data_IF_991644085616
#
_entry.id   IF_991644085616
#
_cell.length_a   1.000
_cell.length_b   1.000
_cell.length_c   1.000
_cell.angle_alpha   90.00
_cell.angle_beta   90.00
_cell.angle_gamma   90.00
#
_symmetry.space_group_name_H-M   'P 1'
#
loop_
_entity.id
_entity.type
_entity.pdbx_description
1 polymer ?
#
# COMPACT_ATOMS: atom_id res chain seq x y z
N UNK A 1 -41.80 -10.59 -10.45
CA UNK A 1 -41.12 -11.63 -9.43
C UNK A 1 -40.11 -11.10 -8.71
N UNK A 2 -38.97 -11.11 -9.79
CA UNK A 2 -37.73 -11.00 -9.35
C UNK A 2 -37.79 -10.28 -8.41
N UNK A 3 -38.14 -9.21 -8.26
CA UNK A 3 -38.06 -7.78 -7.21
C UNK A 3 -38.65 -7.72 -6.25
N UNK A 4 -39.37 -8.64 -5.86
CA UNK A 4 -39.88 -9.07 -4.23
C UNK A 4 -38.90 -10.30 -3.85
N UNK A 5 -38.10 -11.09 -4.02
CA UNK A 5 -37.41 -11.69 -4.10
C UNK A 5 -35.90 -11.62 -2.91
N UNK A 6 -35.58 -10.17 -4.14
CA UNK A 6 -34.84 -9.41 -3.46
C UNK A 6 -35.25 -8.87 -2.33
N UNK A 7 -35.86 -8.15 -2.31
CA UNK A 7 -36.72 -7.27 -1.26
C UNK A 7 -36.40 -7.98 -0.01
N UNK A 8 -36.68 -9.40 -0.04
CA UNK A 8 -37.42 -10.07 0.88
C UNK A 8 -35.56 -10.54 1.21
N UNK A 9 -34.71 -10.86 0.65
CA UNK A 9 -33.33 -11.49 0.75
C UNK A 9 -32.83 -10.21 1.52
N UNK A 10 -32.81 -8.85 0.72
CA UNK A 10 -31.94 -7.69 1.69
C UNK A 10 -32.65 -7.48 3.02
N UNK A 11 -34.55 -7.58 3.19
CA UNK A 11 -34.46 -7.89 4.61
C UNK A 11 -34.17 -8.58 5.59
N UNK A 12 -34.20 -9.88 5.04
CA UNK A 12 -33.32 -11.35 6.06
C UNK A 12 -31.72 -10.58 6.09
N UNK A 13 -31.20 -10.25 5.62
CA UNK A 13 -30.08 -10.26 5.76
C UNK A 13 -29.85 -9.14 6.50
N UNK A 14 -30.56 -7.74 6.50
CA UNK A 14 -30.80 -6.60 7.70
C UNK A 14 -31.12 -6.90 9.03
N UNK A 15 -32.50 -8.41 8.99
CA UNK A 15 -32.60 -8.60 10.32
C UNK A 15 -31.60 -9.61 10.61
N UNK A 16 -31.36 -10.21 10.40
CA UNK A 16 -29.92 -10.64 10.75
C UNK A 16 -28.58 -10.37 11.42
N UNK A 17 -28.77 -9.21 11.05
CA UNK A 17 -27.59 -8.30 11.41
C UNK A 17 -28.03 -7.60 12.35
N UNK A 18 -29.17 -7.05 12.98
CA UNK A 18 -30.22 -7.17 14.27
C UNK A 18 -29.95 -7.75 15.12
N UNK A 19 -30.37 -8.84 14.96
CA UNK A 19 -30.12 -9.87 16.19
C UNK A 19 -28.43 -10.38 16.92
N UNK A 20 -28.01 -10.34 16.06
CA UNK A 20 -26.54 -9.97 16.74
C UNK A 20 -26.18 -9.43 18.08
N UNK A 21 -27.20 -8.46 18.57
CA UNK A 21 -26.63 -7.44 19.02
C UNK A 21 -27.64 -8.30 20.84
N UNK A 22 -28.10 -9.28 20.87
CA UNK A 22 -28.73 -9.61 22.34
C UNK A 22 -27.49 -10.90 22.97
N UNK A 23 -26.59 -10.11 23.33
CA UNK A 23 -25.60 -10.82 24.47
C UNK A 23 -25.14 -10.08 25.06
N UNK A 24 -26.35 -9.98 26.52
CA UNK A 24 -25.81 -8.95 27.73
C UNK A 24 -24.73 -9.96 28.39
N UNK A 25 -23.37 -8.58 28.51
CA UNK A 25 -22.65 -9.22 29.11
C UNK A 25 -21.44 -9.86 28.70
N UNK A 26 -20.42 -8.95 27.74
CA UNK A 26 -19.80 -9.51 26.89
C UNK A 26 -18.25 -9.48 27.49
N UNK A 27 -17.92 -10.85 28.59
CA UNK A 27 -16.39 -10.66 28.88
C UNK A 27 -15.24 -9.36 27.95
N UNK A 28 -15.16 -9.06 28.81
CA UNK A 28 -13.76 -7.87 28.28
C UNK A 28 -12.57 -8.54 28.25
N UNK A 29 -12.21 -8.83 26.87
CA UNK A 29 -10.56 -9.58 26.66
C UNK A 29 -9.44 -8.56 26.98
N UNK A 30 -8.09 -8.97 27.50
CA UNK A 30 -7.35 -8.17 27.48
C UNK A 30 -7.96 -6.82 28.07
N UNK A 31 -8.29 -6.22 29.26
CA UNK A 31 -8.53 -4.53 29.63
C UNK A 31 -7.06 -5.02 30.25
N UNK A 32 -6.39 -5.43 30.52
CA UNK A 32 -4.46 -4.96 31.10
C UNK A 32 -3.72 -4.09 30.00
N UNK A 33 -4.61 -4.76 28.62
CA UNK A 33 -3.62 -4.49 27.34
C UNK A 33 -3.70 -2.60 27.29
N UNK A 34 -5.50 -2.17 28.15
CA UNK A 34 -5.23 -0.65 27.53
C UNK A 34 -4.44 -0.04 28.55
N UNK A 35 -3.50 -0.58 30.02
CA UNK A 35 -2.65 0.16 30.67
C UNK A 35 -1.12 0.12 30.23
N UNK A 36 -0.89 -1.13 28.93
CA UNK A 36 0.72 -0.98 28.78
C UNK A 36 1.12 0.37 28.35
N UNK A 37 2.26 0.98 28.73
CA UNK A 37 2.87 1.84 27.35
C UNK A 37 3.27 1.60 26.81
N UNK A 38 3.66 0.44 26.55
CA UNK A 38 3.96 0.09 25.13
C UNK A 38 3.35 -1.41 24.49
N UNK A 39 3.73 -1.93 23.42
CA UNK A 39 3.02 -3.11 22.95
C UNK A 39 4.00 -3.64 21.47
N UNK A 40 4.15 -4.67 21.17
CA UNK A 40 4.54 -5.43 19.83
C UNK A 40 3.63 -6.32 19.04
N UNK A 41 4.03 -6.60 17.76
CA UNK A 41 3.16 -6.85 17.05
C UNK A 41 3.98 -7.35 15.42
N UNK A 42 3.14 -8.18 14.88
CA UNK A 42 3.49 -8.86 13.72
C UNK A 42 2.51 -8.71 12.67
N UNK A 43 2.74 -7.89 11.45
CA UNK A 43 2.21 -7.86 10.40
C UNK A 43 2.52 -8.32 9.18
N UNK A 44 1.12 -8.70 8.64
CA UNK A 44 1.38 -9.56 7.32
C UNK A 44 -0.04 -8.36 6.32
N UNK A 45 0.15 -8.41 5.08
CA UNK A 45 -0.50 -7.60 4.57
C UNK A 45 -0.32 -8.37 2.96
N UNK A 46 -1.35 -7.68 2.33
CA UNK A 46 -1.19 -7.57 0.76
C UNK A 46 -1.21 -6.47 0.53
N UNK A 47 -0.54 -5.72 -0.28
CA UNK A 47 -0.53 -4.59 -1.30
C UNK A 47 -0.36 -4.31 -2.64
N UNK A 48 -1.05 -3.44 -3.26
CA UNK A 48 -1.43 -2.83 -4.53
C UNK A 48 -0.60 -1.91 -5.04
N UNK A 49 0.94 -1.70 -5.20
CA UNK A 49 1.40 -0.87 -5.82
C UNK A 49 1.22 -0.59 -7.08
N UNK A 50 1.44 1.15 -7.98
CA UNK A 50 1.42 1.67 -9.02
C UNK A 50 1.96 2.54 -8.95
N UNK A 51 2.80 3.08 -9.98
CA UNK A 51 3.28 4.39 -10.38
C UNK A 51 2.51 5.41 -11.33
N UNK A 52 2.68 6.84 -10.42
CA UNK A 52 2.04 7.71 -11.07
C UNK A 52 3.08 8.36 -12.34
N UNK A 53 2.72 8.41 -13.46
CA UNK A 53 3.84 8.88 -14.02
C UNK A 53 3.44 10.06 -14.97
N UNK A 54 4.24 11.53 -14.74
CA UNK A 54 4.28 12.64 -15.77
C UNK A 54 4.56 12.56 -16.82
N UNK A 55 4.06 12.24 -18.24
CA UNK A 55 4.71 12.66 -19.16
C UNK A 55 5.73 13.95 -19.56
N UNK A 56 6.63 13.77 -20.32
CA UNK A 56 8.10 14.93 -20.22
C UNK A 56 7.15 16.18 -22.03
N UNK A 57 7.20 16.77 -21.52
CA UNK A 57 7.41 17.92 -23.37
C UNK A 57 7.58 17.44 -24.39
N UNK A 58 8.67 16.34 -24.25
CA UNK A 58 9.44 15.87 -25.16
C UNK A 58 8.72 14.66 -25.87
N UNK A 59 7.95 14.03 -24.90
CA UNK A 59 6.95 12.54 -25.39
C UNK A 59 5.72 13.11 -26.75
N UNK A 60 5.30 14.66 -26.37
CA UNK A 60 4.39 14.84 -27.04
C UNK A 60 4.69 15.20 -28.16
N UNK A 61 6.01 15.93 -28.38
CA UNK A 61 6.82 15.75 -29.57
C UNK A 61 7.13 15.15 -30.62
N UNK A 62 7.49 13.71 -30.29
CA UNK A 62 8.43 12.86 -30.51
C UNK A 62 7.25 11.85 -30.84
N UNK A 63 7.58 10.97 -31.65
CA UNK A 63 5.75 10.33 -32.37
C UNK A 63 6.71 9.11 -32.17
N UNK A 64 7.82 8.50 -31.86
CA UNK A 64 8.26 7.30 -31.80
C UNK A 64 7.95 6.37 -30.68
N UNK A 65 7.31 6.88 -29.53
CA UNK A 65 6.37 6.16 -28.40
C UNK A 65 4.99 6.74 -28.39
N UNK A 66 3.95 5.77 -28.47
CA UNK A 66 2.82 5.95 -28.59
C UNK A 66 2.15 6.17 -27.09
N UNK A 67 2.50 5.09 -26.61
CA UNK A 67 1.68 4.82 -25.35
C UNK A 67 2.59 4.48 -24.80
N UNK A 68 2.82 5.26 -22.99
CA UNK A 68 3.31 4.70 -22.12
C UNK A 68 2.63 4.96 -20.84
N UNK A 69 2.49 3.82 -20.18
CA UNK A 69 1.21 3.74 -19.13
C UNK A 69 2.17 2.64 -17.98
N UNK A 70 2.12 3.35 -17.11
CA UNK A 70 2.41 2.60 -15.98
C UNK A 70 0.74 1.51 -15.13
N UNK A 71 1.08 0.35 -15.11
CA UNK A 71 0.53 -0.66 -14.64
C UNK A 71 0.39 -1.08 -13.26
N UNK A 72 -0.59 -1.45 -12.36
CA UNK A 72 -0.59 -1.86 -10.76
C UNK A 72 -0.19 -3.17 -11.00
N UNK A 73 0.19 -3.61 -9.73
CA UNK A 73 1.04 -4.93 -9.27
C UNK A 73 0.27 -5.39 -7.93
N UNK A 74 0.28 -6.36 -7.30
CA UNK A 74 -0.21 -7.02 -5.96
C UNK A 74 1.41 -7.82 -5.69
N UNK A 75 1.18 -7.13 -4.44
CA UNK A 75 2.27 -7.87 -3.48
C UNK A 75 1.81 -8.07 -2.34
N UNK A 76 3.09 -8.79 -1.42
CA UNK A 76 2.94 -9.89 -0.48
C UNK A 76 4.09 -8.49 1.10
N UNK A 77 3.27 -8.21 2.03
CA UNK A 77 4.06 -7.19 2.67
C UNK A 77 3.79 -8.04 4.17
N UNK A 78 5.10 -8.11 4.94
CA UNK A 78 5.65 -8.94 6.09
C UNK A 78 6.55 -8.17 6.91
N UNK A 79 6.03 -7.79 7.84
CA UNK A 79 6.52 -6.92 9.06
C UNK A 79 6.29 -7.06 10.89
N UNK A 80 7.11 -6.36 11.27
CA UNK A 80 7.03 -6.17 12.56
C UNK A 80 6.78 -4.81 13.59
N UNK A 81 5.76 -4.62 14.24
CA UNK A 81 6.01 -3.39 14.94
C UNK A 81 5.61 -3.38 16.22
N UNK A 82 6.01 -1.86 16.37
CA UNK A 82 5.93 -1.56 17.93
C UNK A 82 5.36 -0.36 18.07
N UNK A 83 4.53 -0.16 19.50
CA UNK A 83 3.23 0.45 19.17
C UNK A 83 3.45 1.45 21.05
N UNK A 84 3.89 2.89 20.82
CA UNK A 84 3.83 3.25 22.10
C UNK A 84 3.02 4.73 22.50
N UNK A 85 2.33 3.77 23.67
CA UNK A 85 1.21 4.88 23.97
C UNK A 85 1.65 6.21 24.66
N UNK A 86 1.08 7.08 23.92
CA UNK A 86 1.29 8.25 23.74
C UNK A 86 0.24 8.80 25.28
N UNK A 87 -0.97 9.06 24.73
CA UNK A 87 -2.10 9.04 25.90
C UNK A 87 -3.24 7.70 25.77
N UNK A 88 -4.52 7.97 26.45
CA UNK A 88 -5.70 7.27 26.31
C UNK A 88 -6.07 6.84 24.48
N UNK A 89 -5.86 8.10 23.90
CA UNK A 89 -6.37 7.72 22.61
C UNK A 89 -5.08 8.03 21.14
N UNK A 90 -4.01 8.40 21.69
CA UNK A 90 -3.28 8.92 21.04
C UNK A 90 -1.69 7.79 21.18
N UNK A 91 -1.13 6.99 20.03
CA UNK A 91 -0.27 6.40 20.12
C UNK A 91 0.68 6.40 18.85
N UNK A 92 2.14 6.24 19.12
CA UNK A 92 3.00 6.34 18.14
C UNK A 92 3.61 5.29 17.79
N UNK A 93 3.30 4.66 16.19
CA UNK A 93 3.86 3.39 15.88
C UNK A 93 4.85 3.21 15.03
N UNK A 94 5.64 2.69 14.92
CA UNK A 94 6.81 2.07 14.14
C UNK A 94 6.71 0.63 13.72
N UNK A 95 6.60 0.87 12.01
CA UNK A 95 5.99 -0.52 11.52
C UNK A 95 7.16 -0.96 10.39
N UNK A 96 8.51 -1.28 10.88
CA UNK A 96 9.17 -1.70 9.76
C UNK A 96 8.72 -2.93 9.14
N UNK A 97 8.53 -2.76 7.42
CA UNK A 97 7.60 -3.81 6.46
C UNK A 97 8.91 -3.91 5.57
N UNK A 98 8.77 -5.26 4.87
CA UNK A 98 9.52 -5.74 3.89
C UNK A 98 8.26 -6.03 3.06
N UNK A 99 8.14 -5.56 1.96
CA UNK A 99 7.49 -5.73 0.54
C UNK A 99 8.17 -6.54 -0.75
N UNK A 100 7.46 -7.32 -1.02
CA UNK A 100 8.08 -8.29 -1.76
C UNK A 100 6.85 -8.73 -2.59
N UNK A 101 7.34 -8.53 -4.08
CA UNK A 101 6.07 -8.45 -5.18
C UNK A 101 6.27 -6.91 -5.22
N UNK A 102 4.82 -7.30 -6.08
CA UNK A 102 4.17 -5.44 -6.95
C UNK A 102 5.58 -4.91 -7.85
N UNK A 103 5.82 -6.05 -8.39
CA UNK A 103 6.73 -5.59 -9.80
C UNK A 103 5.93 -4.48 -10.47
N UNK A 104 6.94 -3.50 -10.54
CA UNK A 104 6.28 -2.00 -11.49
C UNK A 104 6.26 -2.51 -13.07
N UNK A 105 5.35 -2.33 -13.49
CA UNK A 105 4.78 -2.38 -15.06
C UNK A 105 4.90 -1.40 -15.80
N UNK A 106 5.43 -1.24 -16.78
CA UNK A 106 5.28 -0.50 -17.71
C UNK A 106 4.94 -0.96 -19.12
N UNK A 107 3.78 -0.51 -19.79
CA UNK A 107 3.44 -0.69 -20.90
C UNK A 107 3.50 0.62 -22.13
N UNK A 108 4.21 0.02 -23.10
CA UNK A 108 4.99 0.68 -24.02
C UNK A 108 4.06 0.17 -25.62
N UNK A 109 3.27 1.26 -26.43
CA UNK A 109 3.12 0.82 -27.69
C UNK A 109 4.20 2.28 -27.89
N UNK A 110 5.16 1.10 -29.52
CA UNK A 110 5.89 2.15 -30.24
C UNK A 110 4.86 1.83 -31.56
N UNK A 111 5.64 3.07 -32.30
CA UNK A 111 5.27 3.47 -33.71
C UNK A 111 6.22 2.83 -34.54
N UNK A 112 5.32 1.60 -35.53
CA UNK A 112 5.88 0.94 -35.97
C UNK A 112 6.68 1.59 -37.21
N UNK A 113 6.33 2.81 -37.66
CA UNK A 113 6.85 4.18 -38.76
C UNK A 113 8.42 4.34 -38.56
N UNK A 114 8.39 4.51 -37.47
CA UNK A 114 10.16 4.34 -36.69
C UNK A 114 10.97 3.54 -35.73
N UNK A 115 10.11 2.30 -35.41
CA UNK A 115 10.70 1.25 -34.64
C UNK A 115 10.51 -0.08 -35.55
N UNK A 116 10.97 -0.51 -36.69
CA UNK A 116 11.03 -1.35 -37.43
C UNK A 116 11.37 -3.08 -37.22
N UNK A 117 12.51 -2.59 -36.46
CA UNK A 117 12.85 -3.72 -35.48
C UNK A 117 12.48 -4.25 -34.02
N UNK A 118 11.62 -3.36 -33.66
CA UNK A 118 10.91 -3.62 -32.40
C UNK A 118 9.33 -4.25 -32.53
N UNK A 119 9.19 -4.94 -31.27
CA UNK A 119 7.37 -5.32 -31.16
C UNK A 119 7.15 -4.09 -30.84
N UNK A 120 5.69 -3.77 -31.31
CA UNK A 120 4.61 -2.73 -31.18
C UNK A 120 4.20 -2.68 -29.94
N UNK A 121 4.17 -3.83 -29.17
CA UNK A 121 3.80 -3.42 -27.75
C UNK A 121 4.63 -3.98 -26.78
N UNK A 122 5.43 -3.81 -25.64
CA UNK A 122 6.40 -4.11 -24.93
C UNK A 122 5.81 -3.45 -23.71
N UNK A 123 6.04 -4.69 -22.66
CA UNK A 123 5.81 -4.88 -21.38
C UNK A 123 7.26 -4.79 -20.22
N UNK A 124 7.91 -3.91 -19.82
CA UNK A 124 9.20 -3.88 -19.42
C UNK A 124 8.60 -4.49 -17.46
N UNK A 125 9.11 -5.40 -16.97
CA UNK A 125 8.98 -5.15 -15.74
C UNK A 125 10.20 -5.29 -14.43
N UNK A 126 9.75 -4.03 -13.70
CA UNK A 126 10.36 -4.22 -12.39
C UNK A 126 10.79 -4.42 -11.55
N UNK A 127 10.91 -5.96 -11.13
CA UNK A 127 10.78 -6.72 -10.09
C UNK A 127 11.50 -5.22 -8.56
N UNK A 128 10.82 -5.13 -8.02
CA UNK A 128 10.41 -4.65 -6.56
C UNK A 128 10.76 -5.30 -5.11
N UNK A 129 11.41 -5.52 -4.57
CA UNK A 129 11.73 -5.56 -2.88
C UNK A 129 11.84 -4.17 -2.24
N UNK A 130 10.99 -4.17 -1.60
CA UNK A 130 11.36 -2.63 -0.79
C UNK A 130 11.11 -2.75 1.06
N UNK A 131 12.06 -2.32 1.06
CA UNK A 131 12.43 -2.02 2.73
C UNK A 131 11.71 -0.88 3.27
N UNK A 132 10.32 -0.61 3.89
CA UNK A 132 9.50 0.27 4.25
C UNK A 132 9.76 0.44 5.48
N UNK A 133 10.08 1.92 5.97
CA UNK A 133 10.45 2.24 7.56
C UNK A 133 8.89 3.54 7.74
N UNK A 134 7.96 2.92 8.16
CA UNK A 134 7.26 3.98 8.34
C UNK A 134 6.85 4.26 10.23
N UNK A 135 6.86 5.52 10.35
CA UNK A 135 6.20 5.96 11.73
C UNK A 135 5.12 7.02 11.37
N UNK A 136 4.12 6.53 12.08
CA UNK A 136 2.84 6.63 12.24
C UNK A 136 1.99 7.29 13.72
N UNK A 137 1.22 7.84 14.14
CA UNK A 137 0.35 8.81 14.75
C UNK A 137 -0.86 8.15 14.93
N UNK A 138 -1.13 7.26 15.17
CA UNK A 138 -2.46 6.20 15.62
C UNK A 138 -3.59 7.21 16.38
N UNK A 139 -4.76 7.08 16.08
CA UNK A 139 -5.71 7.77 16.89
C UNK A 139 -6.74 7.16 16.84
N UNK A 140 -6.75 6.03 18.09
CA UNK A 140 -8.48 5.85 18.79
C UNK A 140 -9.33 6.09 19.86
N UNK A 141 -10.09 5.49 18.47
CA UNK A 141 -12.07 5.40 19.44
C UNK A 141 -11.52 4.81 20.91
N UNK A 142 -13.03 5.61 21.88
CA UNK A 142 -13.28 4.40 23.02
C UNK A 142 -13.46 2.95 22.31
N UNK A 143 -12.92 2.37 23.35
CA UNK A 143 -12.96 0.52 23.22
C UNK A 143 -14.77 0.38 23.60
N UNK A 144 -15.73 -0.31 22.75
CA UNK A 144 -16.49 -0.57 23.19
C UNK A 144 -16.58 -2.16 23.24
N UNK A 145 -16.63 -2.74 24.10
CA UNK A 145 -16.37 -4.38 24.21
C UNK A 145 -14.82 -4.78 24.23
N UNK A 146 -14.97 -5.40 23.18
CA UNK A 146 -13.91 -6.14 22.52
C UNK A 146 -13.73 -5.50 21.09
N UNK A 147 -13.45 -4.06 21.14
CA UNK A 147 -13.99 -3.80 19.66
C UNK A 147 -13.27 -2.29 19.91
N UNK A 148 -12.44 -1.31 18.92
CA UNK A 148 -11.89 -0.45 18.56
C UNK A 148 -12.03 0.13 17.15
N UNK A 149 -12.11 1.26 17.00
CA UNK A 149 -11.95 1.68 15.57
C UNK A 149 -10.53 2.72 15.87
N UNK A 150 -9.96 2.73 15.15
CA UNK A 150 -8.74 3.99 14.99
C UNK A 150 -8.61 4.59 13.66
N UNK A 151 -7.91 5.74 13.70
CA UNK A 151 -7.24 6.81 12.37
C UNK A 151 -5.59 6.68 12.31
N UNK A 152 -5.32 6.00 11.54
CA UNK A 152 -3.66 6.52 11.04
C UNK A 152 -3.11 7.52 10.10
N UNK A 153 -2.27 8.33 10.63
CA UNK A 153 -1.64 9.12 9.76
C UNK A 153 0.03 8.69 10.14
N UNK A 154 0.57 8.88 9.50
CA UNK A 154 2.09 9.27 9.59
C UNK A 154 3.02 9.34 7.96
N UNK A 155 4.39 9.02 8.27
CA UNK A 155 5.65 9.21 7.16
C UNK A 155 6.30 8.34 7.09
N UNK A 156 6.89 8.07 5.74
CA UNK A 156 7.47 6.41 5.55
C UNK A 156 8.79 7.00 5.14
N UNK A 157 9.46 6.45 4.72
CA UNK A 157 11.09 6.23 4.19
C UNK A 157 11.18 4.48 3.68
N UNK A 158 11.34 4.46 2.17
CA UNK A 158 11.27 3.21 1.66
C UNK A 158 12.85 3.27 0.87
N UNK A 159 13.43 2.27 0.90
CA UNK A 159 14.23 1.78 0.88
C UNK A 159 14.02 0.44 -0.74
N UNK A 160 14.76 1.08 -1.98
CA UNK A 160 14.25 0.13 -2.36
C UNK A 160 15.76 -0.98 -3.14
N UNK A 161 15.66 -1.96 -2.41
CA UNK A 161 16.63 -3.06 -2.91
C UNK A 161 17.07 -3.76 -3.80
N UNK A 162 15.87 -3.48 -4.73
CA UNK A 162 15.86 -4.20 -6.36
C UNK A 162 16.53 -3.21 -7.09
N UNK A 163 16.52 -1.74 -6.67
CA UNK A 163 17.20 -0.65 -7.67
C UNK A 163 18.49 -0.94 -8.02
N UNK A 164 19.55 -1.14 -7.40
CA UNK A 164 21.13 -1.68 -7.90
C UNK A 164 21.00 -2.98 -8.87
N UNK A 165 20.11 -3.83 -8.74
CA UNK A 165 20.42 -4.89 -9.21
C UNK A 165 20.39 -5.24 -10.77
N UNK A 166 18.95 -3.99 -10.68
CA UNK A 166 18.42 -3.53 -12.34
C UNK A 166 19.27 -3.01 -13.26
N UNK A 167 20.24 -2.04 -12.83
CA UNK A 167 21.60 -0.69 -13.66
C UNK A 167 22.43 -2.07 -14.19
N UNK A 168 22.60 -3.43 -13.62
CA UNK A 168 24.03 -4.00 -13.95
C UNK A 168 23.38 -4.61 -15.46
N UNK A 169 22.14 -4.48 -16.04
CA UNK A 169 22.02 -5.72 -17.01
C UNK A 169 20.96 -4.85 -18.47
N UNK A 170 20.97 -3.84 -18.28
CA UNK A 170 19.79 -3.14 -18.97
C UNK A 170 20.26 -1.62 -19.15
N UNK A 171 21.57 -1.29 -20.15
CA UNK A 171 21.60 -0.34 -20.70
C UNK A 171 20.02 0.19 -22.14
N UNK A 172 19.77 0.86 -21.45
CA UNK A 172 18.06 1.24 -21.97
C UNK A 172 16.90 1.60 -21.54
N UNK A 173 16.82 0.84 -20.02
CA UNK A 173 15.35 1.26 -19.46
C UNK A 173 15.64 2.42 -18.36
N UNK A 174 14.15 2.22 -17.57
CA UNK A 174 14.08 3.60 -16.99
C UNK A 174 15.11 3.14 -15.37
N UNK A 175 15.19 4.05 -14.62
CA UNK A 175 16.47 3.44 -13.59
C UNK A 175 15.28 4.15 -12.78
N UNK A 176 15.10 3.60 -11.62
CA UNK A 176 14.65 4.32 -10.40
C UNK A 176 15.76 4.72 -9.19
N UNK A 177 15.25 6.22 -8.50
CA UNK A 177 16.04 5.88 -7.34
C UNK A 177 15.99 4.81 -6.16
N UNK A 178 16.87 4.96 -5.33
CA UNK A 178 16.72 3.89 -4.54
C UNK A 178 15.95 4.32 -3.35
N UNK A 179 15.78 5.46 -2.77
CA UNK A 179 15.26 6.03 -1.68
C UNK A 179 13.86 6.51 -2.67
N UNK A 180 12.82 6.36 -1.67
CA UNK A 180 11.35 6.76 -1.43
C UNK A 180 10.75 7.45 -0.44
N UNK A 181 10.55 8.06 -0.28
CA UNK A 181 9.44 9.19 1.07
C UNK A 181 8.10 9.54 0.88
N UNK A 182 7.45 9.35 1.57
CA UNK A 182 5.96 9.06 1.72
C UNK A 182 4.96 9.57 2.90
N UNK A 183 4.23 9.87 2.51
CA UNK A 183 3.06 9.90 3.80
C UNK A 183 1.58 8.82 3.49
N UNK A 184 1.66 8.56 4.42
CA UNK A 184 0.59 7.17 4.55
C UNK A 184 -0.91 7.47 5.35
N UNK A 185 -2.24 7.06 5.47
CA UNK A 185 -3.18 7.29 6.19
C UNK A 185 -3.85 6.16 5.98
N UNK A 186 -4.29 5.80 7.44
CA UNK A 186 -5.47 4.61 7.59
C UNK A 186 -6.27 4.28 8.24
N UNK A 187 -6.78 3.79 7.95
CA UNK A 187 -8.31 3.04 8.92
C UNK A 187 -7.96 2.11 9.41
N UNK A 188 -8.50 1.23 10.75
CA UNK A 188 -8.52 0.09 10.68
C UNK A 188 -9.22 0.07 12.52
N UNK A 189 -9.38 -0.87 12.85
CA UNK A 189 -10.02 -1.70 14.15
C UNK A 189 -9.29 -2.85 14.87
N UNK A 190 -9.42 -2.35 16.16
CA UNK A 190 -8.48 -3.73 16.74
C UNK A 190 -9.90 -4.53 17.57
N UNK A 191 -9.57 -5.92 17.31
CA UNK A 191 -10.55 -6.93 17.87
C UNK A 191 -10.14 -7.61 19.00
N UNK A 192 -9.79 -7.46 20.26
CA UNK A 192 -9.54 -8.25 21.08
C UNK A 192 -9.87 -9.26 21.78
N UNK A 193 -8.85 -10.27 21.17
CA UNK A 193 -9.67 -11.69 21.34
C UNK A 193 -8.61 -11.98 22.69
N UNK A 194 -9.32 -13.43 23.22
CA UNK A 194 -8.37 -14.06 24.36
C UNK A 194 -6.92 -13.78 24.38
N UNK A 195 -6.64 -14.09 23.35
CA UNK A 195 -5.14 -14.49 23.34
C UNK A 195 -3.81 -13.62 22.80
N UNK A 196 -4.72 -12.37 21.96
CA UNK A 196 -4.08 -11.37 20.94
C UNK A 196 -4.98 -10.53 20.67
N UNK A 197 -4.81 -9.42 19.98
CA UNK A 197 -5.32 -8.63 19.39
C UNK A 197 -5.25 -8.45 17.52
N UNK A 198 -6.17 -8.68 17.28
CA UNK A 198 -6.36 -8.64 15.85
C UNK A 198 -6.52 -7.36 15.48
N UNK A 199 -5.84 -6.89 14.28
CA UNK A 199 -5.96 -5.61 13.77
C UNK A 199 -6.03 -5.66 12.34
N UNK A 200 -7.12 -5.60 11.76
CA UNK A 200 -7.78 -5.28 10.25
C UNK A 200 -7.35 -4.09 9.82
N UNK A 201 -6.06 -3.07 9.12
CA UNK A 201 -6.15 -2.19 8.59
C UNK A 201 -6.05 -2.15 7.35
N UNK A 202 -6.97 -0.94 6.37
CA UNK A 202 -6.82 -0.78 5.13
C UNK A 202 -5.91 0.87 5.01
N UNK A 203 -4.93 0.66 4.17
CA UNK A 203 -3.77 1.96 3.90
C UNK A 203 -3.94 2.18 2.88
N UNK A 204 -3.65 3.82 2.48
CA UNK A 204 -3.14 4.11 1.85
C UNK A 204 -1.85 5.21 1.37
N UNK A 205 -0.87 4.83 0.72
CA UNK A 205 0.15 5.74 0.77
C UNK A 205 0.38 6.42 -0.29
N UNK A 206 1.41 7.36 -0.46
CA UNK A 206 1.52 8.55 -1.72
C UNK A 206 3.32 8.83 -1.09
N UNK A 207 4.45 8.55 -2.32
CA UNK A 207 5.33 9.16 -2.63
C UNK A 207 5.47 10.23 -2.88
N UNK A 208 5.85 11.19 -2.01
CA UNK A 208 6.24 12.56 -2.17
C UNK A 208 7.34 13.14 -3.34
N UNK A 209 8.49 12.07 -3.32
CA UNK A 209 9.51 12.76 -4.13
C UNK A 209 9.85 11.92 -5.35
N UNK A 210 10.02 12.54 -6.39
CA UNK A 210 10.13 11.74 -7.83
C UNK A 210 11.31 11.00 -7.61
N UNK A 211 11.02 9.48 -8.13
CA UNK A 211 11.83 8.62 -8.42
C UNK A 211 12.55 8.08 -9.19
N UNK A 212 12.04 8.71 -10.06
CA UNK A 212 12.98 8.59 -11.68
C UNK A 212 13.97 9.07 -11.75
N UNK A 213 14.86 8.73 -12.09
CA UNK A 213 16.21 8.68 -12.14
C UNK A 213 16.69 9.11 -13.31
N UNK A 214 16.67 10.59 -14.08
CA UNK A 214 16.51 10.91 -15.08
C UNK A 214 17.27 10.71 -16.30
N UNK A 215 18.00 9.84 -17.05
CA UNK A 215 18.96 10.21 -18.30
C UNK A 215 18.62 10.49 -19.60
N UNK A 216 19.16 11.40 -19.57
CA UNK A 216 18.01 12.03 -21.06
C UNK A 216 18.81 11.54 -22.29
N UNK A 217 19.62 10.13 -22.51
CA UNK A 217 19.73 9.64 -22.96
C UNK A 217 19.38 8.19 -23.36
N UNK A 218 18.59 8.19 -22.91
CA UNK A 218 17.78 6.59 -22.49
C UNK A 218 16.56 6.85 -23.01
N UNK A 219 16.03 6.41 -24.06
CA UNK A 219 14.60 6.60 -25.24
C UNK A 219 13.33 6.26 -24.14
N UNK A 220 13.48 5.52 -23.22
CA UNK A 220 12.32 5.30 -22.28
C UNK A 220 12.31 6.03 -21.40
N UNK A 221 13.19 6.39 -20.83
CA UNK A 221 13.82 7.37 -19.81
C UNK A 221 13.16 8.61 -19.98
N UNK A 222 13.50 9.46 -20.68
CA UNK A 222 13.68 10.94 -21.66
C UNK A 222 11.68 10.83 -21.42
N UNK A 223 10.91 9.77 -21.90
CA UNK A 223 9.01 9.88 -21.91
C UNK A 223 8.53 10.39 -20.65
N UNK A 224 9.05 10.43 -19.79
CA UNK A 224 8.73 10.89 -18.32
C UNK A 224 9.07 12.09 -17.60
N UNK A 225 8.91 13.09 -17.11
CA UNK A 225 9.17 14.12 -16.45
C UNK A 225 9.42 13.51 -14.73
N UNK A 226 8.07 13.11 -14.14
CA UNK A 226 8.36 12.56 -13.17
C UNK A 226 7.78 11.23 -12.87
N UNK A 227 8.11 10.87 -11.93
CA UNK A 227 7.20 9.15 -11.22
C UNK A 227 7.12 9.34 -9.55
N UNK A 228 6.26 9.10 -9.59
CA UNK A 228 5.80 8.79 -7.83
C UNK A 228 5.19 7.43 -7.52
N UNK A 229 5.64 7.15 -6.30
CA UNK A 229 5.08 5.71 -5.95
C UNK A 229 3.62 6.18 -5.10
N UNK A 230 2.66 4.96 -5.44
CA UNK A 230 1.01 5.04 -5.29
C UNK A 230 0.89 3.52 -4.49
N UNK A 231 0.71 3.28 -3.51
CA UNK A 231 0.42 2.08 -2.90
C UNK A 231 -1.12 2.05 -1.56
N UNK A 232 -1.73 0.84 -1.77
CA UNK A 232 -2.97 0.21 -1.08
C UNK A 232 -2.69 -0.83 -0.60
N UNK A 233 -2.79 -0.71 0.50
CA UNK A 233 -2.38 -1.81 1.55
C UNK A 233 -3.50 -2.23 2.17
N UNK A 234 -3.68 -3.65 2.45
CA UNK A 234 -4.83 -4.24 3.22
C UNK A 234 -3.86 -5.28 4.36
N UNK A 235 -3.63 -4.89 5.66
CA UNK A 235 -3.03 -5.60 6.56
C UNK A 235 -3.80 -6.24 7.34
N UNK A 236 -3.30 -7.20 8.00
CA UNK A 236 -3.73 -7.75 9.46
C UNK A 236 -2.50 -8.23 10.54
N UNK A 237 -2.76 -7.02 11.29
CA UNK A 237 -1.56 -6.77 12.24
C UNK A 237 -2.12 -7.58 13.79
N UNK A 238 -0.86 -8.71 14.18
CA UNK A 238 -1.23 -9.59 15.36
C UNK A 238 -0.34 -8.84 16.76
N UNK A 239 -1.09 -8.40 17.30
CA UNK A 239 -0.59 -7.87 19.01
C UNK A 239 -0.95 -8.31 19.57
N UNK A 240 0.17 -8.02 20.77
CA UNK A 240 0.53 -8.35 21.79
C UNK A 240 -0.35 -7.87 22.85
#
# INVERSE_FOLDING_TARGET
MYNLLWKKIILIFVVSFIVVECSAQREQYRSQHDDLPYYFGATLGYNLSYLSAKKSEKFLAEDSILVAEPAASGGVTIGLQATFKLTKRLQARFNPLIVLGGARYFNYTLNSKYNTNEPIEQRYTLPTTVLSLPVSIKFNSDRIDNFRTYLLFGVKADVDLSANSTARNQEGYIKLKKYNYGVEAGVGFNLFLKFFTLTPELKISYGVNNILDREPNLKYSAVFESIQSRMIMFSLHFED
#
